data_IF_385235967377
#
_entry.id   IF_385235967377
#
_cell.length_a   1.000
_cell.length_b   1.000
_cell.length_c   1.000
_cell.angle_alpha   90.00
_cell.angle_beta   90.00
_cell.angle_gamma   90.00
#
_symmetry.space_group_name_H-M   'P 1'
#
loop_
_entity.id
_entity.type
_entity.pdbx_description
1 polymer ?
#
# COMPACT_ATOMS: atom_id res chain seq x y z
N UNK A 1 -17.39 -46.09 -0.62
CA UNK A 1 -16.37 -44.81 0.16
C UNK A 1 -16.65 -43.53 -0.88
N UNK A 2 -17.31 -42.49 0.11
CA UNK A 2 -17.48 -41.24 -1.22
C UNK A 2 -16.43 -40.39 -0.87
N UNK A 3 -15.67 -39.46 -1.48
CA UNK A 3 -14.54 -39.26 -1.69
C UNK A 3 -15.17 -37.67 -1.24
N UNK A 4 -14.95 -37.39 0.15
CA UNK A 4 -15.41 -36.07 0.36
C UNK A 4 -14.25 -34.86 -0.24
N UNK A 5 -14.50 -34.25 -1.02
CA UNK A 5 -13.87 -33.27 -1.79
C UNK A 5 -13.83 -32.34 -0.67
N UNK A 6 -12.49 -32.53 -0.33
CA UNK A 6 -11.53 -31.05 0.90
C UNK A 6 -11.89 -29.67 -0.19
N UNK A 7 -12.65 -29.03 0.39
CA UNK A 7 -13.37 -27.38 0.37
C UNK A 7 -12.24 -27.06 0.38
N UNK A 8 -10.89 -26.20 -0.10
CA UNK A 8 -9.64 -25.75 0.01
C UNK A 8 -10.19 -23.51 -0.26
N UNK A 9 -10.87 -23.65 -1.08
CA UNK A 9 -10.85 -22.26 -0.91
C UNK A 9 -12.25 -21.93 -1.18
N UNK A 10 -13.08 -21.13 -0.37
CA UNK A 10 -14.37 -20.34 -0.12
C UNK A 10 -14.26 -18.76 -0.46
N UNK A 11 -14.84 -18.76 -1.83
CA UNK A 11 -15.70 -17.50 -2.19
C UNK A 11 -16.60 -17.04 -1.46
N UNK A 12 -17.24 -15.94 -0.49
CA UNK A 12 -18.61 -15.69 -0.17
C UNK A 12 -19.09 -14.74 -0.67
N UNK A 13 -19.71 -14.07 -2.13
CA UNK A 13 -19.62 -12.62 -2.41
C UNK A 13 -21.20 -12.14 -2.25
N UNK A 14 -21.82 -11.21 -2.21
CA UNK A 14 -23.25 -10.40 -2.22
C UNK A 14 -24.44 -11.57 -1.60
N UNK A 15 -24.07 -11.75 -0.34
CA UNK A 15 -24.49 -13.13 0.37
C UNK A 15 -25.74 -12.41 0.96
N UNK A 16 -26.73 -11.17 1.45
CA UNK A 16 -27.15 -10.37 1.75
C UNK A 16 -28.16 -11.26 2.69
N UNK A 17 -28.51 -12.12 2.99
CA UNK A 17 -29.21 -12.74 4.05
C UNK A 17 -28.57 -13.62 4.65
N UNK A 18 -27.14 -13.99 4.15
CA UNK A 18 -25.73 -14.93 5.19
C UNK A 18 -26.05 -13.93 6.82
N UNK A 19 -26.09 -14.86 7.39
CA UNK A 19 -26.06 -14.25 8.89
C UNK A 19 -24.81 -14.77 9.31
N UNK A 20 -24.30 -16.39 9.36
CA UNK A 20 -23.36 -17.19 9.55
C UNK A 20 -22.85 -18.25 8.95
N UNK A 21 -21.61 -18.70 9.08
CA UNK A 21 -20.99 -19.82 8.55
C UNK A 21 -21.59 -20.89 9.28
N UNK A 22 -21.67 -21.92 8.60
CA UNK A 22 -21.90 -23.23 9.92
C UNK A 22 -20.78 -23.78 10.05
N UNK A 23 -20.90 -23.91 11.56
CA UNK A 23 -19.94 -24.04 12.98
C UNK A 23 -19.35 -25.33 12.54
N UNK A 24 -19.14 -26.17 11.43
CA UNK A 24 -19.06 -27.13 11.49
C UNK A 24 -17.65 -27.74 11.01
N UNK A 25 -16.88 -28.88 10.39
CA UNK A 25 -15.74 -28.83 10.37
C UNK A 25 -15.20 -29.00 9.12
N UNK A 26 -16.67 -28.39 7.77
CA UNK A 26 -16.07 -27.73 6.82
C UNK A 26 -14.75 -26.50 6.54
N UNK A 27 -14.48 -26.54 7.70
CA UNK A 27 -13.24 -25.46 7.60
C UNK A 27 -11.43 -25.98 8.16
N UNK A 28 -11.68 -27.48 8.40
CA UNK A 28 -10.42 -28.10 8.71
C UNK A 28 -9.19 -28.09 7.28
N UNK A 29 -10.09 -27.97 6.47
CA UNK A 29 -9.53 -28.19 5.27
C UNK A 29 -8.89 -26.87 3.98
N UNK A 30 -9.78 -25.94 5.13
CA UNK A 30 -9.92 -24.27 4.23
C UNK A 30 -8.25 -23.83 4.18
N UNK A 31 -8.11 -23.50 2.98
CA UNK A 31 -6.71 -22.72 3.62
C UNK A 31 -6.78 -21.18 2.86
N UNK A 32 -7.94 -21.10 2.06
CA UNK A 32 -8.46 -19.53 1.83
C UNK A 32 -9.70 -19.06 1.75
N UNK A 33 -10.03 -18.27 2.62
CA UNK A 33 -12.01 -17.54 3.04
C UNK A 33 -11.90 -16.02 2.54
N UNK A 34 -12.70 -15.87 1.55
CA UNK A 34 -12.82 -14.72 0.71
C UNK A 34 -14.54 -14.06 1.16
N UNK A 35 -14.42 -13.67 1.73
CA UNK A 35 -16.29 -12.86 2.43
C UNK A 35 -16.25 -11.33 1.66
N UNK A 36 -17.23 -10.97 0.96
CA UNK A 36 -17.15 -9.76 0.72
C UNK A 36 -18.71 -9.75 0.56
N UNK A 37 -19.39 -8.22 0.55
CA UNK A 37 -20.20 -7.31 0.67
C UNK A 37 -21.40 -8.41 1.42
N UNK A 38 -21.19 -8.88 2.37
CA UNK A 38 -22.59 -10.07 2.82
C UNK A 38 -22.74 -8.95 4.03
N UNK A 39 -24.07 -7.82 3.85
CA UNK A 39 -24.97 -7.05 4.60
C UNK A 39 -24.93 -7.68 6.31
N UNK A 40 -25.83 -9.00 6.55
CA UNK A 40 -25.89 -9.54 7.60
C UNK A 40 -25.16 -10.53 8.05
N UNK A 41 -23.62 -10.53 7.55
CA UNK A 41 -23.21 -10.92 8.52
C UNK A 41 -22.30 -10.83 9.81
N UNK A 42 -23.11 -11.27 10.72
CA UNK A 42 -22.82 -11.00 12.22
C UNK A 42 -21.86 -12.25 12.88
N UNK A 43 -21.28 -13.06 12.67
CA UNK A 43 -20.19 -13.64 13.18
C UNK A 43 -19.32 -15.08 11.64
N UNK A 44 -18.30 -15.01 12.21
CA UNK A 44 -17.23 -15.94 11.40
C UNK A 44 -17.15 -17.01 12.35
N UNK A 45 -16.96 -18.16 11.14
CA UNK A 45 -16.80 -19.40 12.41
C UNK A 45 -15.62 -19.83 12.75
N UNK A 46 -16.12 -20.36 13.84
CA UNK A 46 -15.05 -20.90 15.17
C UNK A 46 -13.54 -21.29 14.44
N UNK A 47 -14.12 -22.07 13.39
CA UNK A 47 -12.96 -23.08 12.64
C UNK A 47 -11.58 -22.39 12.24
N UNK A 48 -11.89 -20.72 12.01
CA UNK A 48 -10.93 -20.30 11.59
C UNK A 48 -9.90 -19.91 12.36
N UNK A 49 -9.78 -20.06 13.72
CA UNK A 49 -8.98 -19.71 14.57
C UNK A 49 -9.06 -20.64 15.55
N UNK A 50 -7.41 -20.81 15.85
CA UNK A 50 -6.74 -22.02 16.70
C UNK A 50 -7.45 -21.81 18.04
N UNK A 51 -8.37 -22.50 18.99
CA UNK A 51 -8.75 -22.63 20.11
C UNK A 51 -8.78 -24.19 20.37
N UNK A 52 -7.71 -24.47 21.71
CA UNK A 52 -7.01 -25.49 22.58
C UNK A 52 -7.55 -26.84 21.53
N UNK A 53 -6.56 -27.02 20.21
CA UNK A 53 -6.27 -28.62 20.49
C UNK A 53 -7.40 -29.54 19.41
N UNK A 54 -8.18 -28.57 18.82
CA UNK A 54 -9.18 -29.92 18.11
C UNK A 54 -9.78 -29.33 16.41
N UNK A 55 -8.78 -29.35 15.24
CA UNK A 55 -8.48 -28.98 14.25
C UNK A 55 -7.79 -27.79 13.77
N UNK A 56 -6.44 -27.77 13.53
CA UNK A 56 -5.44 -26.77 13.04
C UNK A 56 -6.47 -26.45 11.72
N UNK A 57 -7.21 -25.42 11.03
CA UNK A 57 -7.13 -24.64 10.35
C UNK A 57 -5.75 -24.24 9.66
N UNK A 58 -5.85 -24.88 8.27
CA UNK A 58 -4.77 -24.38 7.57
C UNK A 58 -4.80 -23.50 7.04
N UNK A 59 -5.67 -22.52 7.47
CA UNK A 59 -5.75 -21.33 6.28
C UNK A 59 -4.48 -20.47 6.28
N UNK A 60 -4.64 -20.41 5.16
CA UNK A 60 -3.44 -19.21 4.72
C UNK A 60 -3.45 -17.57 4.42
N UNK A 61 -4.90 -17.79 3.49
CA UNK A 61 -5.40 -16.10 3.61
C UNK A 61 -6.62 -16.17 4.13
N UNK A 62 -7.03 -15.12 4.62
CA UNK A 62 -8.55 -14.43 5.15
C UNK A 62 -8.44 -13.12 4.29
N UNK A 63 -9.76 -12.88 3.71
CA UNK A 63 -10.32 -11.55 3.06
C UNK A 63 -11.60 -11.35 3.66
N UNK A 64 -11.92 -10.13 4.35
CA UNK A 64 -13.24 -10.03 4.71
C UNK A 64 -13.57 -8.35 3.80
N UNK A 65 -14.37 -8.20 3.29
CA UNK A 65 -14.34 -6.55 2.22
C UNK A 65 -16.21 -6.39 2.71
N UNK A 66 -16.58 -5.12 3.21
CA UNK A 66 -17.81 -4.45 3.55
C UNK A 66 -18.87 -5.77 4.03
N UNK A 67 -18.55 -5.79 5.24
CA UNK A 67 -19.50 -6.74 5.83
C UNK A 67 -19.70 -5.70 7.10
N UNK A 68 -20.79 -4.91 7.08
CA UNK A 68 -21.41 -4.20 8.06
C UNK A 68 -21.62 -4.79 9.41
N UNK A 69 -22.82 -5.47 9.41
CA UNK A 69 -23.27 -5.91 10.55
C UNK A 69 -22.36 -6.90 11.32
N UNK A 70 -20.74 -7.33 11.11
CA UNK A 70 -19.70 -7.63 11.73
C UNK A 70 -19.03 -7.37 12.98
N UNK A 71 -18.91 -7.69 13.61
CA UNK A 71 -18.43 -7.10 15.04
C UNK A 71 -17.57 -7.18 15.75
N UNK A 72 -17.39 -8.56 15.96
CA UNK A 72 -16.53 -9.90 16.27
C UNK A 72 -15.55 -10.27 15.66
N UNK A 73 -14.13 -11.22 15.72
CA UNK A 73 -13.33 -12.34 15.41
C UNK A 73 -14.16 -13.28 16.76
N UNK A 74 -13.86 -14.37 15.99
CA UNK A 74 -14.00 -15.51 17.01
C UNK A 74 -12.90 -16.04 18.35
N UNK A 75 -13.05 -16.36 18.98
CA UNK A 75 -12.37 -16.84 19.98
C UNK A 75 -11.07 -17.01 19.41
N UNK A 76 -9.84 -16.95 20.44
CA UNK A 76 -8.48 -17.69 19.95
C UNK A 76 -7.65 -17.04 18.92
N UNK A 77 -6.63 -17.81 18.32
CA UNK A 77 -5.76 -17.09 17.61
C UNK A 77 -6.03 -17.70 16.31
N UNK A 78 -5.23 -16.26 15.36
CA UNK A 78 -5.21 -16.48 14.08
C UNK A 78 -4.11 -18.02 13.88
N UNK A 79 -4.60 -18.77 12.82
CA UNK A 79 -3.30 -19.66 12.66
C UNK A 79 -2.28 -19.52 11.65
N UNK A 80 -1.19 -20.43 12.83
CA UNK A 80 -0.07 -20.08 12.11
C UNK A 80 0.75 -20.35 10.92
N UNK A 81 -0.29 -21.13 10.37
CA UNK A 81 -0.32 -20.88 8.88
C UNK A 81 -0.67 -19.26 8.19
N UNK A 82 -1.18 -18.59 8.77
CA UNK A 82 -1.87 -17.31 7.80
C UNK A 82 -1.23 -16.71 7.72
N UNK A 83 -1.09 -16.62 6.30
CA UNK A 83 0.02 -15.62 5.61
C UNK A 83 -0.58 -14.54 4.98
N UNK A 84 -1.39 -14.09 4.74
CA UNK A 84 -2.38 -12.73 4.38
C UNK A 84 -3.79 -12.61 5.53
N UNK A 85 -3.97 -11.37 5.77
CA UNK A 85 -4.74 -10.96 6.50
C UNK A 85 -5.09 -9.45 5.64
N UNK A 86 -6.47 -9.30 5.26
CA UNK A 86 -6.71 -8.07 4.59
C UNK A 86 -8.38 -8.11 4.96
N UNK A 87 -8.56 -7.05 5.74
CA UNK A 87 -9.55 -6.17 6.09
C UNK A 87 -10.24 -4.83 5.78
N UNK A 88 -11.25 -4.75 4.89
CA UNK A 88 -11.93 -3.79 4.05
C UNK A 88 -12.48 -3.13 4.25
N UNK A 89 -13.30 -2.00 4.50
CA UNK A 89 -15.18 -1.54 4.62
C UNK A 89 -15.50 -2.42 5.87
N UNK A 90 -14.90 -2.59 7.21
CA UNK A 90 -15.85 -3.17 8.09
C UNK A 90 -15.68 -2.22 9.51
N UNK A 91 -16.35 -1.63 9.71
CA UNK A 91 -15.88 -0.09 10.39
C UNK A 91 -16.77 -0.84 11.75
N UNK A 92 -17.78 -1.41 12.23
CA UNK A 92 -17.66 -1.98 13.68
C UNK A 92 -16.45 -3.27 13.76
N UNK A 93 -16.17 -3.84 12.74
CA UNK A 93 -15.26 -5.05 13.50
C UNK A 93 -14.24 -4.73 14.84
N UNK A 94 -14.13 -5.40 15.76
CA UNK A 94 -13.88 -5.40 16.84
C UNK A 94 -11.85 -5.06 16.35
N UNK A 95 -10.82 -4.38 17.09
CA UNK A 95 -9.94 -4.80 16.75
C UNK A 95 -8.86 -5.60 16.59
N UNK A 96 -8.14 -5.82 16.10
CA UNK A 96 -6.93 -6.99 16.31
C UNK A 96 -5.82 -6.52 17.48
N UNK A 97 -5.97 -7.44 17.79
CA UNK A 97 -5.06 -7.48 18.96
C UNK A 97 -3.56 -8.15 19.25
N UNK A 98 -2.89 -8.12 20.41
CA UNK A 98 -1.77 -8.64 20.11
C UNK A 98 -1.65 -10.31 20.53
N UNK A 99 -3.00 -10.45 21.55
CA UNK A 99 -3.28 -11.93 22.13
C UNK A 99 -4.07 -12.69 20.52
N UNK A 100 -4.52 -12.23 20.02
CA UNK A 100 -5.19 -12.85 18.51
C UNK A 100 -3.97 -13.80 17.39
N UNK A 101 -2.76 -13.32 17.61
CA UNK A 101 -1.35 -13.96 16.97
C UNK A 101 -0.55 -14.52 17.96
N UNK A 102 -0.02 -15.83 17.14
CA UNK A 102 1.20 -15.95 17.89
C UNK A 102 2.38 -15.41 18.02
N UNK A 103 3.12 -15.17 19.31
CA UNK A 103 4.09 -14.34 19.17
C UNK A 103 5.72 -14.74 18.97
N UNK A 104 5.50 -16.50 18.51
CA UNK A 104 6.73 -16.79 17.85
C UNK A 104 6.98 -17.27 16.77
N UNK A 105 5.53 -17.97 16.67
CA UNK A 105 5.44 -18.67 15.15
C UNK A 105 4.48 -18.00 13.93
N UNK A 106 4.69 -16.83 14.15
CA UNK A 106 2.82 -16.19 13.21
C UNK A 106 3.87 -16.36 11.54
N UNK A 107 2.98 -16.62 10.76
CA UNK A 107 3.45 -16.56 9.37
C UNK A 107 3.40 -14.86 8.64
N UNK A 108 2.49 -14.44 9.05
CA UNK A 108 1.61 -13.71 8.33
C UNK A 108 3.13 -12.34 7.40
N UNK A 109 2.69 -12.24 6.65
CA UNK A 109 3.21 -12.08 5.51
C UNK A 109 2.73 -11.00 4.77
N UNK A 110 0.72 -10.77 4.72
CA UNK A 110 0.66 -9.06 3.82
C UNK A 110 -0.76 -9.24 5.05
N UNK A 111 -0.39 -7.89 5.35
CA UNK A 111 -1.62 -7.09 6.44
C UNK A 111 -2.38 -6.18 5.30
N UNK A 112 -3.34 -5.82 4.91
CA UNK A 112 -4.07 -4.75 4.16
C UNK A 112 -5.19 -4.42 5.39
N UNK A 113 -5.45 -3.30 5.49
CA UNK A 113 -6.62 -2.40 6.79
C UNK A 113 -6.77 -1.53 5.79
N UNK A 114 -7.78 -1.45 5.63
CA UNK A 114 -8.97 -0.38 4.90
C UNK A 114 -10.27 0.41 5.58
N UNK A 115 -10.45 1.70 5.67
CA UNK A 115 -11.67 1.57 6.25
C UNK A 115 -12.45 0.82 7.60
N UNK A 116 -11.22 0.44 8.64
CA UNK A 116 -11.40 -0.32 9.87
C UNK A 116 -11.40 0.40 10.93
N UNK A 117 -12.45 1.15 11.44
CA UNK A 117 -12.59 2.12 12.41
C UNK A 117 -11.60 1.95 13.76
N UNK A 118 -11.97 0.76 13.85
CA UNK A 118 -11.57 0.04 15.00
C UNK A 118 -10.49 0.06 15.71
N UNK A 119 -9.24 -0.03 15.04
CA UNK A 119 -7.88 -0.38 15.18
C UNK A 119 -7.44 0.52 15.81
N UNK A 120 -6.80 0.38 17.13
CA UNK A 120 -5.85 1.04 17.74
C UNK A 120 -4.07 1.42 17.44
N UNK A 121 -4.02 -0.16 17.59
CA UNK A 121 -2.60 -0.51 17.61
C UNK A 121 -1.92 -1.82 16.78
N UNK A 122 -1.00 -1.55 15.69
CA UNK A 122 -0.63 -2.60 15.35
C UNK A 122 -0.09 -4.08 16.22
N UNK A 123 0.07 -5.17 16.11
CA UNK A 123 0.68 -6.03 17.27
C UNK A 123 2.17 -6.01 16.43
N UNK A 124 2.64 -6.43 17.60
CA UNK A 124 4.30 -5.84 18.05
C UNK A 124 4.85 -7.49 17.35
N UNK A 125 4.15 -8.60 17.37
CA UNK A 125 4.68 -10.02 17.06
C UNK A 125 4.51 -9.92 15.10
N UNK A 126 4.20 -9.14 14.91
CA UNK A 126 3.82 -8.93 13.11
C UNK A 126 5.86 -8.51 12.35
N UNK A 127 6.47 -8.89 13.28
CA UNK A 127 7.77 -8.74 12.32
C UNK A 127 8.42 -9.26 11.10
N UNK A 128 7.38 -10.32 10.81
CA UNK A 128 7.51 -11.23 9.24
C UNK A 128 7.21 -10.62 8.56
N UNK A 129 6.16 -9.67 8.87
CA UNK A 129 5.32 -8.50 7.36
C UNK A 129 6.27 -8.17 6.10
N UNK A 130 6.41 -9.02 5.02
CA UNK A 130 6.56 -8.26 3.41
C UNK A 130 5.65 -7.05 3.04
N UNK A 131 4.91 -7.00 3.30
CA UNK A 131 3.70 -6.23 2.67
C UNK A 131 2.79 -5.69 3.92
N UNK A 132 2.62 -4.43 3.74
CA UNK A 132 1.40 -3.73 4.97
C UNK A 132 0.69 -2.55 3.59
N UNK A 133 -0.46 -2.52 3.68
CA UNK A 133 -1.18 -1.49 3.11
C UNK A 133 -2.03 -0.88 4.13
N UNK A 134 -2.40 0.44 4.17
CA UNK A 134 -3.46 1.16 5.29
C UNK A 134 -4.19 2.31 4.58
N UNK A 135 -5.40 2.18 4.86
CA UNK A 135 -6.03 3.07 3.91
C UNK A 135 -7.64 3.63 4.74
N UNK A 136 -7.72 4.94 4.41
CA UNK A 136 -8.53 5.54 4.89
C UNK A 136 -8.77 5.54 6.24
N UNK A 137 -7.37 5.28 7.16
CA UNK A 137 -7.69 5.36 8.29
C UNK A 137 -7.56 6.60 9.09
N UNK A 138 -8.36 6.76 10.24
CA UNK A 138 -8.49 8.16 10.74
C UNK A 138 -6.79 8.44 12.28
N UNK A 139 -6.12 7.42 12.72
CA UNK A 139 -5.48 7.61 13.71
C UNK A 139 -4.20 6.93 13.56
N UNK A 140 -3.44 6.92 11.74
CA UNK A 140 -2.47 6.42 11.71
C UNK A 140 -0.96 6.66 12.29
N UNK A 141 -1.39 7.90 13.12
CA UNK A 141 -0.27 8.28 14.33
C UNK A 141 -0.01 7.58 15.05
N UNK A 142 -1.02 6.76 15.85
CA UNK A 142 -0.54 4.99 16.65
C UNK A 142 -0.23 4.25 16.40
N UNK A 143 0.10 3.96 14.67
CA UNK A 143 0.69 2.86 14.28
C UNK A 143 2.16 2.98 13.85
N UNK A 144 2.79 4.53 13.86
CA UNK A 144 3.98 4.68 13.45
C UNK A 144 5.13 4.10 14.38
N UNK A 145 4.74 3.87 15.51
CA UNK A 145 6.23 3.41 16.17
C UNK A 145 6.10 1.53 16.03
N UNK A 146 5.19 1.01 15.40
CA UNK A 146 5.10 -0.29 15.29
C UNK A 146 5.99 -0.35 13.66
N UNK A 147 4.92 0.58 12.77
CA UNK A 147 5.60 0.63 11.21
C UNK A 147 6.91 0.79 11.40
N UNK A 148 7.87 1.54 12.16
CA UNK A 148 9.27 1.69 12.15
C UNK A 148 10.06 0.76 12.73
N UNK A 149 9.50 -0.58 13.38
CA UNK A 149 9.83 -2.02 13.20
C UNK A 149 9.62 -2.79 12.11
N UNK A 150 9.12 -2.84 11.54
CA UNK A 150 8.70 -3.70 10.72
C UNK A 150 10.27 -3.83 9.05
N UNK A 151 11.02 -4.28 9.70
CA UNK A 151 12.45 -4.15 8.97
C UNK A 151 12.57 -5.02 7.87
N UNK A 152 11.79 -5.99 7.95
CA UNK A 152 11.35 -6.99 6.95
C UNK A 152 10.53 -6.67 6.05
N UNK A 153 10.03 -5.13 6.11
CA UNK A 153 8.79 -4.53 4.63
C UNK A 153 9.39 -4.45 3.92
N UNK A 154 8.55 -5.05 2.47
CA UNK A 154 9.27 -5.02 1.28
C UNK A 154 8.64 -3.77 0.74
N UNK A 155 7.06 -3.94 0.79
CA UNK A 155 6.45 -3.19 0.18
C UNK A 155 5.05 -2.12 0.92
N UNK A 156 5.68 -0.74 1.34
CA UNK A 156 4.34 -0.01 2.27
C UNK A 156 3.45 0.92 1.05
N UNK A 157 2.15 0.96 1.34
CA UNK A 157 1.10 1.63 1.04
C UNK A 157 0.53 1.75 1.85
N UNK A 158 0.19 3.61 2.21
CA UNK A 158 -0.62 4.15 3.14
C UNK A 158 -1.39 5.24 1.74
N UNK A 159 -2.71 5.02 1.96
CA UNK A 159 -3.51 6.30 1.06
C UNK A 159 -5.06 6.63 2.02
N UNK A 160 -5.53 7.97 2.02
CA UNK A 160 -6.41 8.74 2.54
C UNK A 160 -6.47 9.04 3.85
N UNK A 161 -5.30 8.77 4.66
CA UNK A 161 -5.08 9.16 6.26
C UNK A 161 -5.22 10.88 6.56
N UNK A 162 -6.25 11.51 6.55
CA UNK A 162 -6.71 12.56 6.88
C UNK A 162 -6.33 13.57 7.86
N UNK A 163 -6.16 12.96 9.22
CA UNK A 163 -5.86 13.31 10.68
C UNK A 163 -4.45 13.12 11.08
N UNK A 164 -3.13 12.98 9.95
CA UNK A 164 -1.89 12.87 10.49
C UNK A 164 -1.50 14.56 10.69
N UNK A 165 -0.67 14.84 11.69
CA UNK A 165 0.37 15.65 11.88
C UNK A 165 1.45 15.94 11.41
N UNK A 166 1.82 14.58 11.83
CA UNK A 166 3.11 13.87 12.06
C UNK A 166 4.29 14.01 10.38
N UNK A 167 4.97 15.03 9.84
CA UNK A 167 5.27 14.79 8.59
C UNK A 167 6.13 13.63 8.29
N UNK A 168 6.18 13.37 7.01
CA UNK A 168 6.39 12.29 6.26
C UNK A 168 7.90 11.71 6.81
N UNK A 169 8.88 13.27 7.24
CA UNK A 169 10.30 12.84 7.40
C UNK A 169 10.34 12.13 8.69
N UNK A 170 9.09 12.53 10.02
CA UNK A 170 8.96 11.78 10.97
C UNK A 170 8.41 10.47 11.29
N UNK A 171 8.37 9.73 9.96
CA UNK A 171 7.69 8.16 9.97
C UNK A 171 8.72 7.43 10.42
N UNK A 172 9.68 7.81 10.85
CA UNK A 172 11.16 6.77 10.58
C UNK A 172 11.21 5.24 9.58
N UNK A 173 10.73 5.71 8.35
CA UNK A 173 10.88 4.68 7.04
C UNK A 173 12.38 4.86 6.99
N UNK A 174 13.03 5.39 7.26
CA UNK A 174 14.32 5.30 7.01
C UNK A 174 14.98 3.87 7.54
N UNK A 175 14.48 3.27 8.29
CA UNK A 175 14.48 2.23 9.51
C UNK A 175 14.26 1.35 8.75
N UNK A 176 13.17 0.91 7.71
CA UNK A 176 13.20 0.21 6.89
C UNK A 176 13.90 -0.38 5.89
N UNK A 177 15.02 -0.93 6.78
CA UNK A 177 16.04 -1.24 5.57
C UNK A 177 15.52 -2.52 4.15
N UNK A 178 14.48 -3.20 4.25
CA UNK A 178 14.15 -4.30 3.45
C UNK A 178 13.20 -3.54 2.31
N UNK A 179 12.57 -2.13 2.14
CA UNK A 179 12.07 -1.74 2.34
C UNK A 179 12.09 -1.32 0.46
N UNK A 180 11.39 -1.84 -0.78
CA UNK A 180 11.43 -1.28 -1.85
C UNK A 180 10.54 -0.64 -2.96
N UNK A 181 9.49 -0.95 -2.48
CA UNK A 181 8.26 -0.43 -2.53
C UNK A 181 7.39 0.45 -1.71
N UNK A 182 7.21 2.32 -1.72
CA UNK A 182 6.55 2.83 -1.48
C UNK A 182 5.51 4.05 -2.07
N UNK A 183 3.75 3.69 -1.66
CA UNK A 183 3.02 4.74 -2.19
C UNK A 183 2.23 5.01 -0.82
N UNK A 184 2.22 6.40 -1.57
CA UNK A 184 1.69 7.45 -0.48
C UNK A 184 0.77 8.23 -1.72
N UNK A 185 -0.64 8.02 -1.23
CA UNK A 185 -2.03 8.89 -1.79
C UNK A 185 -2.57 9.14 -0.94
N UNK A 186 -3.15 10.97 -1.05
CA UNK A 186 -4.57 11.61 -0.69
C UNK A 186 -3.96 11.91 0.87
N UNK A 187 -2.72 12.36 1.28
CA UNK A 187 -2.78 12.68 2.27
C UNK A 187 -2.16 13.95 2.15
N UNK A 188 -1.99 14.97 3.95
CA UNK A 188 -1.65 16.40 4.26
C UNK A 188 -2.35 17.21 3.40
N UNK A 189 -3.42 17.04 3.59
CA UNK A 189 -4.35 18.32 2.73
C UNK A 189 -3.74 19.83 2.69
N UNK A 190 -3.25 19.92 3.90
CA UNK A 190 -2.65 21.25 4.04
C UNK A 190 -0.89 21.25 4.01
N UNK A 191 -0.76 20.38 3.57
CA UNK A 191 1.03 20.59 3.47
C UNK A 191 1.04 21.03 2.22
N UNK A 192 2.31 22.06 2.12
CA UNK A 192 2.82 22.47 0.97
C UNK A 192 4.53 21.70 0.68
N UNK A 193 4.77 21.02 2.11
CA UNK A 193 5.76 19.99 1.82
C UNK A 193 6.34 19.15 2.59
N UNK A 194 6.74 17.76 2.45
CA UNK A 194 7.00 16.56 3.50
C UNK A 194 8.22 16.78 4.53
N UNK A 195 8.46 18.08 4.50
CA UNK A 195 8.89 18.49 5.56
C UNK A 195 9.59 19.82 6.29
N UNK A 196 9.73 19.79 7.24
CA UNK A 196 10.08 21.16 7.58
C UNK A 196 11.65 21.46 8.00
N UNK A 197 12.31 19.98 8.05
CA UNK A 197 13.43 20.08 8.28
C UNK A 197 14.68 19.65 7.28
N UNK A 198 15.33 20.86 6.23
CA UNK A 198 16.09 20.19 5.26
C UNK A 198 17.01 18.70 5.10
N UNK A 199 17.33 18.59 6.09
CA UNK A 199 18.24 17.79 6.34
C UNK A 199 17.59 15.89 6.67
N UNK A 200 16.59 15.83 6.62
CA UNK A 200 15.96 15.09 7.00
C UNK A 200 16.02 13.86 6.05
N UNK A 201 16.19 12.66 6.32
CA UNK A 201 16.01 11.79 5.01
C UNK A 201 14.85 10.66 5.06
N UNK A 202 13.88 11.01 4.65
CA UNK A 202 12.33 10.39 5.21
C UNK A 202 12.81 8.93 4.89
N UNK A 203 13.62 8.35 3.82
CA UNK A 203 13.41 7.40 2.96
C UNK A 203 14.34 6.18 2.98
N UNK A 204 14.06 4.91 2.89
CA UNK A 204 15.66 3.99 2.85
C UNK A 204 16.23 4.17 1.40
N UNK A 205 17.84 3.95 1.44
CA UNK A 205 18.07 4.14 0.33
C UNK A 205 17.86 2.85 -0.90
N UNK A 206 17.43 1.43 -0.72
CA UNK A 206 16.50 0.42 -0.87
C UNK A 206 15.73 0.55 -1.73
N UNK A 207 14.80 1.90 -1.39
CA UNK A 207 13.78 2.36 -2.43
C UNK A 207 13.90 2.18 -3.74
N UNK A 208 13.38 1.70 -4.56
CA UNK A 208 13.46 0.48 -5.82
C UNK A 208 11.88 1.88 -7.18
N UNK A 209 10.76 1.60 -6.01
CA UNK A 209 9.93 2.41 -6.34
C UNK A 209 9.14 3.27 -5.25
N UNK A 210 8.87 4.92 -5.64
CA UNK A 210 8.09 5.83 -4.97
C UNK A 210 7.15 6.25 -5.69
N UNK A 211 6.09 5.95 -5.03
CA UNK A 211 4.67 6.77 -6.17
C UNK A 211 4.13 7.71 -4.40
N UNK A 212 3.94 8.94 -5.30
CA UNK A 212 3.06 10.23 -4.76
C UNK A 212 1.68 10.65 -5.12
N UNK A 213 0.53 10.47 -4.75
CA UNK A 213 -0.60 10.73 -5.70
C UNK A 213 -1.36 11.73 -4.73
N UNK A 214 -1.69 12.16 -5.19
CA UNK A 214 -3.36 12.98 -4.63
C UNK A 214 -2.87 14.31 -3.77
N UNK A 215 -1.70 14.81 -3.92
CA UNK A 215 -1.38 15.59 -2.94
C UNK A 215 -1.88 17.31 -3.62
N UNK A 216 -3.08 17.68 -2.70
CA UNK A 216 -3.92 18.96 -3.44
C UNK A 216 -2.95 20.76 -3.09
N UNK A 217 -1.72 20.32 -2.45
CA UNK A 217 -1.36 21.42 -1.59
C UNK A 217 -0.31 21.49 -1.77
N UNK A 218 1.04 20.56 -2.19
CA UNK A 218 2.76 20.20 -2.22
C UNK A 218 2.84 20.81 -3.61
N UNK A 219 3.79 21.37 -3.07
CA UNK A 219 4.11 22.97 -4.12
C UNK A 219 5.72 22.14 -4.64
N UNK A 220 6.38 21.53 -3.61
CA UNK A 220 7.62 20.67 -3.95
C UNK A 220 8.10 19.47 -3.21
N UNK A 221 9.31 18.84 -4.38
CA UNK A 221 9.20 17.51 -3.57
C UNK A 221 10.99 17.64 -2.66
N UNK A 222 11.40 19.08 -2.87
CA UNK A 222 12.76 19.17 -2.53
C UNK A 222 12.99 18.45 -1.08
N UNK A 223 11.90 18.82 -0.18
CA UNK A 223 12.58 18.47 1.02
C UNK A 223 12.62 16.46 1.12
N UNK A 224 12.27 15.60 0.18
CA UNK A 224 12.42 14.26 -0.18
C UNK A 224 13.98 13.87 -0.02
N UNK A 225 14.98 14.51 -0.25
CA UNK A 225 16.19 14.35 -0.38
C UNK A 225 16.64 13.09 -1.52
N UNK A 226 15.59 13.23 -2.88
CA UNK A 226 15.47 12.08 -4.01
C UNK A 226 16.84 11.95 -4.11
N UNK A 227 18.28 12.17 -4.55
CA UNK A 227 19.12 12.50 -4.86
C UNK A 227 19.82 11.17 -3.63
N UNK A 228 19.51 10.84 -2.37
CA UNK A 228 19.90 9.97 -1.91
C UNK A 228 19.49 8.61 -1.62
N UNK A 229 18.58 8.62 -2.70
CA UNK A 229 18.07 7.34 -2.97
C UNK A 229 18.39 6.76 -4.30
N UNK A 230 19.89 5.95 -4.06
CA UNK A 230 21.07 5.14 -4.85
C UNK A 230 20.33 4.25 -5.98
N UNK A 231 18.99 3.52 -5.17
CA UNK A 231 18.20 2.20 -5.64
C UNK A 231 17.05 3.00 -6.55
N UNK A 232 16.96 4.16 -6.52
CA UNK A 232 15.41 4.47 -6.76
C UNK A 232 15.04 4.50 -8.36
N UNK A 233 14.61 3.11 -8.93
CA UNK A 233 14.36 3.16 -10.42
C UNK A 233 13.49 3.42 -10.98
N UNK A 234 12.21 4.60 -9.77
CA UNK A 234 10.85 4.27 -10.90
C UNK A 234 9.99 5.45 -9.80
N UNK A 235 10.21 7.08 -10.55
CA UNK A 235 9.59 8.08 -9.43
C UNK A 235 8.20 8.14 -10.34
N UNK A 236 6.47 7.91 -9.33
CA UNK A 236 5.84 7.94 -9.80
C UNK A 236 4.86 9.31 -9.43
N UNK A 237 4.09 9.93 -10.07
CA UNK A 237 3.80 11.39 -9.22
C UNK A 237 2.21 11.68 -9.88
N UNK A 238 1.12 11.65 -9.13
CA UNK A 238 -0.48 11.98 -10.11
C UNK A 238 -0.74 12.89 -9.17
N UNK A 239 -2.04 13.26 -9.88
CA UNK A 239 -3.03 14.11 -9.39
C UNK A 239 -2.20 15.45 -8.62
N UNK A 240 -1.18 16.26 -8.32
CA UNK A 240 -0.24 17.24 -7.30
C UNK A 240 -0.76 18.33 -8.27
N UNK A 241 -1.23 18.84 -8.06
CA UNK A 241 -1.79 20.62 -8.78
C UNK A 241 -1.31 21.22 -8.66
N UNK A 242 -0.71 21.51 -7.63
CA UNK A 242 0.17 22.90 -7.49
C UNK A 242 1.59 23.09 -7.35
N UNK A 243 2.00 21.06 -7.53
CA UNK A 243 3.76 20.92 -7.55
C UNK A 243 4.14 21.79 -9.06
N UNK A 244 5.02 22.30 -8.40
CA UNK A 244 6.03 23.26 -9.31
C UNK A 244 7.20 22.59 -9.97
N UNK A 245 7.99 21.73 -8.67
CA UNK A 245 9.28 21.15 -9.11
C UNK A 245 9.24 19.56 -8.50
N UNK A 246 10.14 18.68 -9.36
CA UNK A 246 10.27 17.56 -8.57
C UNK A 246 11.97 17.51 -8.36
N UNK A 247 12.64 18.19 -8.67
CA UNK A 247 13.69 18.42 -8.41
C UNK A 247 13.87 18.85 -7.01
N UNK A 248 15.27 17.55 -6.27
CA UNK A 248 15.82 18.38 -4.62
C UNK A 248 17.05 19.51 -4.82
N UNK A 249 16.80 19.86 -3.90
CA UNK A 249 17.71 21.36 -3.49
C UNK A 249 19.15 21.51 -4.34
N UNK A 250 19.56 20.32 -4.60
CA UNK A 250 21.03 20.25 -5.01
C UNK A 250 20.87 20.12 -6.68
N UNK A 251 19.46 20.16 -6.85
CA UNK A 251 19.07 20.09 -8.66
C UNK A 251 19.29 18.95 -9.63
N UNK A 252 19.75 17.67 -9.38
CA UNK A 252 19.37 16.32 -9.85
C UNK A 252 18.70 15.20 -9.03
N UNK A 253 18.06 14.37 -10.06
CA UNK A 253 17.50 13.36 -9.51
C UNK A 253 18.80 12.18 -9.51
N UNK A 254 19.10 10.52 -9.08
CA UNK A 254 19.26 9.73 -8.97
C UNK A 254 19.54 9.01 -10.15
N UNK A 255 20.77 9.03 -10.58
CA UNK A 255 21.20 8.43 -11.80
C UNK A 255 21.10 7.02 -12.26
N UNK A 256 20.22 6.20 -11.14
CA UNK A 256 19.87 4.78 -11.01
C UNK A 256 18.10 5.22 -11.54
N UNK A 257 17.48 6.23 -11.74
CA UNK A 257 16.31 6.48 -12.21
C UNK A 257 15.86 6.41 -13.47
N UNK A 258 15.15 5.46 -14.01
CA UNK A 258 15.25 4.92 -15.35
C UNK A 258 13.32 4.92 -15.75
N UNK A 259 12.32 5.52 -14.74
CA UNK A 259 11.08 5.57 -15.28
C UNK A 259 11.01 6.81 -13.92
N UNK A 260 10.50 7.72 -14.92
CA UNK A 260 9.85 9.35 -14.33
C UNK A 260 8.13 9.12 -15.33
N UNK A 261 7.20 9.29 -14.00
CA UNK A 261 5.68 9.06 -14.71
C UNK A 261 5.17 10.67 -14.14
N UNK A 262 4.78 11.52 -14.40
CA UNK A 262 3.99 12.72 -13.47
C UNK A 262 2.61 12.61 -14.92
N UNK A 263 1.38 12.92 -13.47
CA UNK A 263 0.09 13.08 -14.58
C UNK A 263 -0.40 13.92 -13.90
N UNK A 264 -1.55 14.51 -14.40
CA UNK A 264 -2.14 15.57 -13.83
C UNK A 264 -1.55 16.93 -12.90
N UNK A 265 -0.38 17.01 -13.25
CA UNK A 265 0.68 18.00 -12.27
C UNK A 265 0.59 19.47 -13.25
N UNK A 266 0.06 19.89 -13.98
CA UNK A 266 -0.19 20.99 -14.90
C UNK A 266 1.00 22.22 -14.91
N UNK A 267 1.60 22.18 -13.19
CA UNK A 267 2.63 23.26 -13.61
C UNK A 267 4.06 22.45 -13.48
N UNK A 268 4.01 21.11 -14.07
CA UNK A 268 5.33 20.55 -14.58
C UNK A 268 5.36 20.28 -15.98
N UNK A 269 4.39 20.71 -16.55
CA UNK A 269 4.55 20.66 -18.56
C UNK A 269 5.55 21.59 -18.78
N UNK A 270 5.56 23.00 -18.37
CA UNK A 270 5.76 24.22 -18.98
C UNK A 270 7.35 24.22 -18.52
N UNK A 271 7.28 23.61 -17.26
CA UNK A 271 9.13 23.48 -16.67
C UNK A 271 9.85 22.57 -17.55
N UNK A 272 9.50 21.49 -17.71
CA UNK A 272 9.82 20.03 -17.96
C UNK A 272 9.89 19.63 -19.26
N UNK A 273 9.09 20.99 -20.21
CA UNK A 273 8.93 20.84 -21.77
C UNK A 273 9.99 20.58 -22.66
N UNK A 274 10.96 19.72 -23.85
CA UNK A 274 12.03 19.49 -24.04
C UNK A 274 12.08 20.76 -25.22
N UNK A 275 11.64 21.82 -25.18
CA UNK A 275 11.61 22.68 -26.36
C UNK A 275 12.41 24.13 -25.66
N UNK A 276 11.38 23.86 -23.95
CA UNK A 276 11.44 25.39 -24.27
C UNK A 276 11.41 25.31 -22.12
N UNK A 277 11.59 24.36 -21.68
CA UNK A 277 11.44 24.10 -20.38
C UNK A 277 12.89 24.22 -19.77
N UNK A 278 13.09 25.12 -18.59
CA UNK A 278 13.95 25.73 -17.78
C UNK A 278 15.09 24.28 -17.16
N UNK A 279 14.32 23.25 -16.65
CA UNK A 279 14.50 22.27 -16.10
C UNK A 279 14.31 20.96 -17.14
N UNK A 280 14.43 21.06 -18.07
CA UNK A 280 14.68 19.42 -18.88
C UNK A 280 16.08 19.40 -19.12
N UNK A 281 17.10 19.80 -18.93
CA UNK A 281 18.18 19.68 -18.96
C UNK A 281 18.65 18.96 -17.60
N UNK A 282 18.35 18.58 -16.65
CA UNK A 282 18.20 18.97 -15.49
C UNK A 282 17.53 17.22 -15.04
N UNK A 283 16.67 16.81 -16.29
CA UNK A 283 16.13 14.88 -16.31
C UNK A 283 16.57 14.55 -17.50
N UNK A 284 16.90 15.24 -18.26
CA UNK A 284 17.47 15.01 -19.70
C UNK A 284 18.89 13.31 -19.47
N UNK A 285 18.74 13.00 -18.58
CA UNK A 285 20.03 12.06 -18.10
C UNK A 285 19.29 11.18 -17.83
N UNK A 286 17.86 11.05 -17.83
CA UNK A 286 17.36 9.61 -17.39
C UNK A 286 17.21 8.88 -18.71
N UNK A 287 17.61 7.29 -19.00
CA UNK A 287 17.71 7.31 -20.56
C UNK A 287 16.18 6.90 -20.85
N UNK A 288 16.05 7.37 -22.07
CA UNK A 288 14.87 7.37 -23.03
C UNK A 288 15.00 6.85 -24.56
N UNK A 289 14.50 5.31 -24.58
CA UNK A 289 14.73 4.50 -25.47
C UNK A 289 13.44 4.20 -26.33
N UNK A 290 13.14 5.24 -26.80
CA UNK A 290 12.05 5.13 -27.79
C UNK A 290 12.45 5.50 -28.86
N UNK A 291 11.89 5.14 -30.28
CA UNK A 291 11.68 5.65 -31.62
C UNK A 291 10.19 6.06 -31.54
N UNK A 292 10.26 7.74 -32.37
CA UNK A 292 9.26 8.62 -31.82
C UNK A 292 8.22 8.25 -33.01
N UNK A 293 7.33 7.05 -33.25
CA UNK A 293 6.57 7.00 -34.43
C UNK A 293 5.62 5.65 -34.12
N UNK A 294 6.01 5.11 -32.90
CA UNK A 294 4.82 3.97 -32.37
C UNK A 294 4.08 4.46 -31.28
N UNK A 295 3.93 5.75 -30.47
CA UNK A 295 3.88 6.19 -28.95
C UNK A 295 2.92 7.35 -29.10
N UNK A 296 2.35 7.67 -30.47
CA UNK A 296 1.77 8.80 -30.21
C UNK A 296 0.53 8.50 -29.21
N UNK A 297 0.32 9.38 -28.74
CA UNK A 297 -1.21 9.35 -27.50
C UNK A 297 -2.54 9.48 -28.65
N UNK A 298 -3.37 8.14 -28.19
CA UNK A 298 -4.62 8.17 -28.91
C UNK A 298 -4.32 8.27 -30.61
N UNK A 299 -3.21 7.61 -31.30
CA UNK A 299 -3.04 7.76 -32.73
C UNK A 299 -2.09 6.36 -32.85
N UNK A 300 -1.46 5.32 -31.77
CA UNK A 300 -0.75 4.33 -32.40
C UNK A 300 -1.63 2.47 -31.77
N UNK A 301 -1.61 1.96 -32.64
CA UNK A 301 -2.38 0.40 -33.04
C UNK A 301 -2.31 -0.19 -31.79
N UNK A 302 -0.95 -0.07 -31.07
CA UNK A 302 -0.82 -0.71 -29.56
C UNK A 302 -0.80 -0.23 -28.41
N UNK A 303 -1.33 1.44 -28.30
CA UNK A 303 -1.89 1.90 -27.39
C UNK A 303 -2.57 1.31 -26.12
N UNK A 304 -3.09 0.38 -26.36
CA UNK A 304 -3.67 -0.40 -25.33
C UNK A 304 -3.50 -1.55 -24.66
N UNK A 305 -1.84 -2.03 -24.80
CA UNK A 305 -1.18 -2.95 -24.54
C UNK A 305 -0.13 -2.53 -23.77
N UNK A 306 -0.02 -1.57 -23.12
CA UNK A 306 1.27 -0.80 -23.00
C UNK A 306 1.81 -0.78 -21.28
N UNK A 307 1.83 -1.76 -20.90
CA UNK A 307 2.52 -1.95 -19.13
C UNK A 307 4.02 -1.40 -19.37
N UNK A 308 4.67 -1.31 -21.04
CA UNK A 308 5.77 -1.33 -20.95
C UNK A 308 5.80 -0.50 -22.13
N UNK A 309 6.70 1.35 -21.50
CA UNK A 309 6.92 2.50 -22.14
C UNK A 309 6.07 3.24 -22.08
N UNK A 310 6.38 4.77 -21.41
CA UNK A 310 7.53 5.42 -21.37
C UNK A 310 8.47 6.12 -20.36
N UNK A 311 9.71 6.36 -20.38
CA UNK A 311 10.88 6.77 -19.27
C UNK A 311 10.95 8.46 -19.14
N UNK A 312 9.86 9.02 -19.40
CA UNK A 312 9.34 10.74 -18.85
C UNK A 312 8.23 10.47 -19.40
N UNK A 313 6.95 10.41 -18.43
CA UNK A 313 5.94 10.79 -19.00
C UNK A 313 5.21 12.30 -18.00
N UNK A 314 5.16 13.20 -18.90
CA UNK A 314 4.93 14.17 -17.37
C UNK A 314 2.69 14.99 -18.31
N UNK A 315 1.83 14.68 -17.86
CA UNK A 315 0.86 15.16 -18.08
C UNK A 315 0.41 14.22 -19.85
N UNK A 316 0.62 13.23 -19.80
CA UNK A 316 0.03 12.33 -21.35
C UNK A 316 1.08 12.73 -22.22
N UNK A 317 2.10 13.95 -22.02
CA UNK A 317 3.20 13.94 -22.90
C UNK A 317 4.42 13.00 -22.96
N UNK A 318 4.46 12.40 -23.81
CA UNK A 318 5.34 11.52 -23.63
C UNK A 318 7.19 12.11 -24.20
N UNK A 319 8.12 12.25 -23.41
CA UNK A 319 9.53 12.73 -23.52
C UNK A 319 10.39 11.85 -23.56
#
# INVERSE_FOLDING_TARGET
MMGMCALQDLLIRGCHSLIGLPKGGLLATLKQLYIGNCERLESLPEGIMHQHSTNAAALQALEIRKCPSLTSFPRGKFPSTLEQLHIRDCEHLESISEEMFHSTNNSLQSLILGRYSNLKTLPDCLNTLTYLRIEDFENLELLLPQIKKLTRLTRLEISNCKNIKTPLSQWGLSRLTSLKHLRIRGMFPGATSFSDDPHSIPFPTTLTFLSLSEFQNLESLASLSLQTLTSLENLAIFNCPKLRSILPREGLLPDTLSRLHARRCPHLTQRYSKEEGDDWPKIAHIPCHLPEKRCQFEKGEEWHYIDLIPKIVINEVLF
#
